data_IF_503649242264
#
_entry.id   IF_503649242264
#
_cell.length_a   1.000
_cell.length_b   1.000
_cell.length_c   1.000
_cell.angle_alpha   90.00
_cell.angle_beta   90.00
_cell.angle_gamma   90.00
#
_symmetry.space_group_name_H-M   'P 1'
#
loop_
_entity.id
_entity.type
_entity.pdbx_description
1 polymer ?
#
# COMPACT_ATOMS: atom_id res chain seq x y z
N UNK A 1 3.28 0.02 6.49
CA UNK A 1 2.74 0.92 6.62
C UNK A 1 3.77 2.57 6.46
N UNK A 2 4.74 2.24 6.77
CA UNK A 2 6.48 3.14 5.98
C UNK A 2 6.39 3.02 4.96
N UNK A 3 5.94 1.56 4.02
CA UNK A 3 6.03 1.80 2.98
C UNK A 3 6.06 3.09 2.16
N UNK A 4 4.74 3.54 2.02
CA UNK A 4 4.27 4.59 1.07
C UNK A 4 5.24 6.05 1.24
N UNK A 5 5.45 6.08 2.54
CA UNK A 5 7.07 7.45 2.99
C UNK A 5 7.54 6.62 2.05
N UNK A 6 8.16 5.61 2.09
CA UNK A 6 9.14 5.68 1.18
C UNK A 6 8.89 5.69 -0.60
N UNK A 7 7.67 5.22 -0.74
CA UNK A 7 7.49 5.06 -2.28
C UNK A 7 7.71 6.54 -2.77
N UNK A 8 7.19 7.70 -2.34
CA UNK A 8 7.21 9.10 -1.83
C UNK A 8 7.91 10.52 -1.74
N UNK A 9 9.19 9.25 -1.04
CA UNK A 9 10.42 10.34 -0.58
C UNK A 9 9.74 11.28 0.16
N UNK A 10 9.35 10.69 1.37
CA UNK A 10 8.42 11.40 2.57
C UNK A 10 10.02 11.43 3.43
N UNK A 11 9.88 12.51 3.98
CA UNK A 11 11.62 12.54 5.16
C UNK A 11 11.25 13.07 6.31
N UNK A 12 9.96 13.02 6.75
CA UNK A 12 9.44 13.50 7.89
C UNK A 12 9.14 12.29 9.16
N UNK A 13 8.97 12.95 10.18
CA UNK A 13 8.41 10.97 11.10
C UNK A 13 7.23 10.93 10.66
N UNK A 14 6.94 9.71 11.00
CA UNK A 14 5.74 9.08 11.58
C UNK A 14 5.35 8.65 12.59
N UNK A 15 4.30 9.17 13.06
CA UNK A 15 3.75 8.92 14.93
C UNK A 15 2.80 7.96 14.86
N UNK A 16 2.92 7.08 15.80
CA UNK A 16 1.16 6.15 16.03
C UNK A 16 1.21 7.05 17.33
N UNK A 17 -0.33 7.38 17.35
CA UNK A 17 -0.81 7.25 18.69
C UNK A 17 -1.70 6.11 19.26
N UNK A 18 -0.97 5.87 21.11
CA UNK A 18 -1.19 4.65 21.22
C UNK A 18 -3.01 4.75 22.08
N UNK A 19 -3.15 5.95 22.13
CA UNK A 19 -4.32 6.20 23.07
C UNK A 19 -5.53 6.25 22.23
N UNK A 20 -5.30 6.13 20.71
CA UNK A 20 -6.69 5.40 19.91
C UNK A 20 -6.51 3.90 19.73
N UNK A 21 -7.88 3.47 19.89
CA UNK A 21 -8.09 1.64 20.24
C UNK A 21 -8.07 1.43 18.49
N UNK A 22 -7.22 0.34 18.53
CA UNK A 22 -6.62 -0.69 17.62
C UNK A 22 -7.98 -0.95 16.98
N UNK A 23 -8.10 -1.44 16.00
CA UNK A 23 -9.29 -2.64 15.04
C UNK A 23 -8.63 -3.94 15.47
N UNK A 24 -9.22 -4.65 14.54
CA UNK A 24 -8.68 -6.61 14.92
C UNK A 24 -7.50 -6.35 14.27
N UNK A 25 -6.25 -7.07 14.98
CA UNK A 25 -4.97 -7.36 14.49
C UNK A 25 -4.75 -7.95 13.57
N UNK A 26 -5.91 -8.63 12.60
CA UNK A 26 -5.68 -9.25 10.77
C UNK A 26 -6.68 -9.41 10.63
N UNK A 27 -7.27 -8.55 9.49
CA UNK A 27 -7.99 -9.44 8.30
C UNK A 27 -7.20 -9.49 6.91
N UNK A 28 -6.93 -11.07 7.00
CA UNK A 28 -6.35 -11.65 5.89
C UNK A 28 -7.66 -12.70 4.89
N UNK A 29 -7.39 -13.03 3.63
CA UNK A 29 -7.90 -13.56 2.77
C UNK A 29 -7.02 -14.53 2.87
N UNK A 30 -7.51 -16.20 2.63
CA UNK A 30 -6.83 -17.24 2.51
C UNK A 30 -7.02 -16.73 0.67
N UNK A 31 -5.37 -17.50 0.25
CA UNK A 31 -5.44 -17.51 -1.42
C UNK A 31 -5.13 -18.77 -1.31
N UNK A 32 -4.89 -19.60 -0.65
CA UNK A 32 -4.52 -21.01 -1.74
C UNK A 32 -5.49 -21.79 -2.85
N UNK A 33 -6.89 -21.67 -2.35
CA UNK A 33 -7.46 -22.47 -3.56
C UNK A 33 -6.96 -21.34 -4.85
N UNK A 34 -6.96 -20.17 -4.98
CA UNK A 34 -6.54 -19.30 -6.18
C UNK A 34 -5.34 -19.97 -6.64
N UNK A 35 -4.33 -20.57 -5.75
CA UNK A 35 -2.89 -20.71 -6.51
C UNK A 35 -2.80 -21.82 -6.42
N UNK A 36 -3.62 -23.48 -6.26
CA UNK A 36 -3.61 -24.05 -6.56
C UNK A 36 -4.58 -23.80 -7.88
N UNK A 37 -5.36 -23.03 -8.37
CA UNK A 37 -5.71 -22.84 -9.86
C UNK A 37 -4.89 -22.21 -10.76
N UNK A 38 -3.61 -22.46 -10.62
CA UNK A 38 -2.48 -21.32 -11.44
C UNK A 38 -1.90 -20.28 -11.03
N UNK A 39 -3.50 -19.46 -10.43
CA UNK A 39 -3.49 -18.52 -10.26
C UNK A 39 -2.32 -17.46 -9.36
N UNK A 40 -0.98 -16.41 -9.53
CA UNK A 40 -0.63 -15.48 -8.40
C UNK A 40 -0.73 -14.37 -8.39
N UNK A 41 -0.74 -13.54 -7.52
CA UNK A 41 -0.52 -12.17 -7.21
C UNK A 41 1.13 -11.80 -8.28
N UNK A 42 0.91 -10.63 -9.37
CA UNK A 42 2.08 -10.60 -10.09
C UNK A 42 2.59 -9.45 -9.45
N UNK A 43 1.92 -8.91 -8.85
CA UNK A 43 2.16 -7.35 -8.31
C UNK A 43 2.72 -7.37 -6.71
N UNK A 44 3.30 -6.93 -6.22
CA UNK A 44 3.80 -6.86 -4.98
C UNK A 44 3.40 -5.45 -4.21
N UNK A 45 3.32 -5.49 -2.67
CA UNK A 45 2.73 -4.07 -2.66
C UNK A 45 3.54 -2.89 -2.32
N UNK A 46 4.54 -2.78 -2.78
CA UNK A 46 5.80 -1.90 -2.74
C UNK A 46 5.23 -1.40 -4.72
N UNK A 47 5.37 -2.29 -5.32
CA UNK A 47 5.10 -1.99 -6.77
C UNK A 47 4.20 -1.25 -7.30
N UNK A 48 2.84 -2.13 -6.47
CA UNK A 48 1.52 -1.69 -6.45
C UNK A 48 1.46 -0.07 -6.15
N UNK A 49 1.77 0.09 -4.65
CA UNK A 49 2.22 1.59 -4.46
C UNK A 49 2.54 2.36 -5.61
N UNK A 50 4.00 1.87 -5.69
CA UNK A 50 4.72 3.03 -6.84
C UNK A 50 3.49 3.36 -8.00
N UNK A 51 3.53 2.38 -8.64
CA UNK A 51 2.35 2.75 -9.40
C UNK A 51 1.03 3.81 -9.67
N UNK A 52 0.74 3.44 -8.38
CA UNK A 52 -0.66 4.38 -7.96
C UNK A 52 -0.51 5.43 -7.55
N UNK A 53 0.89 5.38 -6.86
CA UNK A 53 1.15 7.00 -6.42
C UNK A 53 1.64 7.78 -7.60
N UNK A 54 2.11 7.33 -8.79
CA UNK A 54 2.96 7.73 -9.48
C UNK A 54 1.78 8.14 -10.83
N UNK A 55 0.71 7.45 -10.60
CA UNK A 55 -0.64 7.34 -11.65
C UNK A 55 -1.31 8.43 -10.85
N UNK A 56 -1.40 8.91 -9.49
CA UNK A 56 -2.04 9.85 -8.74
C UNK A 56 -1.12 11.75 -8.92
N UNK A 57 -0.04 11.14 -8.68
CA UNK A 57 0.60 12.59 -9.78
C UNK A 57 0.75 12.86 -11.15
N UNK A 58 0.28 11.99 -11.63
CA UNK A 58 0.38 12.13 -13.52
C UNK A 58 -1.07 13.07 -13.67
N UNK A 59 -2.52 12.37 -13.16
CA UNK A 59 -3.48 12.83 -13.52
C UNK A 59 -4.21 14.15 -12.62
N UNK A 60 -3.44 14.23 -11.41
CA UNK A 60 -3.96 15.07 -10.52
C UNK A 60 -2.89 16.13 -10.01
N UNK A 61 -1.89 16.50 -10.26
CA UNK A 61 -1.18 17.13 -10.70
C UNK A 61 -1.81 18.70 -11.89
N UNK A 62 -2.55 19.47 -11.86
CA UNK A 62 -2.74 20.43 -12.47
C UNK A 62 -1.75 20.60 -13.57
N UNK A 63 -1.75 20.48 -14.55
CA UNK A 63 -1.58 21.23 -15.63
C UNK A 63 -1.47 22.19 -15.97
N UNK A 64 -0.49 23.06 -15.52
CA UNK A 64 -0.82 25.04 -15.77
C UNK A 64 -0.62 25.30 -17.32
#
# INVERSE_FOLDING_TARGET
MLTIAKVIGYEGSIEFDPTKPDGTPGKLMDSIRLNNLGWRASVSLEEGLRLACGDFLKNHTCRM
#
